data_IF_059763258530
#
_entry.id   IF_059763258530
#
_cell.length_a   1.000
_cell.length_b   1.000
_cell.length_c   1.000
_cell.angle_alpha   90.00
_cell.angle_beta   90.00
_cell.angle_gamma   90.00
#
_symmetry.space_group_name_H-M   'P 1'
#
loop_
_entity.id
_entity.type
_entity.pdbx_description
1 polymer ?
#
# COMPACT_ATOMS: atom_id res chain seq x y z
N UNK A 1 46.93 2.49 94.88
CA UNK A 1 46.77 3.80 94.26
C UNK A 1 46.17 3.27 92.74
N UNK A 2 45.18 2.81 92.70
CA UNK A 2 44.21 3.39 91.77
C UNK A 2 44.94 4.32 90.46
N UNK A 3 44.93 3.42 88.88
CA UNK A 3 44.53 4.10 88.25
C UNK A 3 42.70 4.01 87.49
N UNK A 4 42.55 5.38 87.49
CA UNK A 4 40.64 5.41 87.10
C UNK A 4 40.84 5.40 85.71
N UNK A 5 39.73 4.64 85.36
CA UNK A 5 39.22 4.60 84.22
C UNK A 5 38.92 6.03 83.59
N UNK A 6 39.14 6.23 82.51
CA UNK A 6 38.82 8.04 81.67
C UNK A 6 38.28 7.23 80.43
N UNK A 7 36.65 6.96 79.80
CA UNK A 7 36.19 6.42 78.57
C UNK A 7 36.84 7.75 77.22
N UNK A 8 36.83 6.89 76.39
CA UNK A 8 37.59 8.31 75.31
C UNK A 8 35.77 7.59 74.08
N UNK A 9 34.93 8.25 74.38
CA UNK A 9 33.30 8.27 73.12
C UNK A 9 34.27 9.08 71.95
N UNK A 10 34.61 8.67 71.14
CA UNK A 10 34.65 9.02 69.55
C UNK A 10 33.48 8.67 68.87
N UNK A 11 32.50 9.54 69.09
CA UNK A 11 31.50 9.21 67.89
C UNK A 11 31.84 9.28 66.44
N UNK A 12 31.49 8.10 65.70
CA UNK A 12 31.94 7.61 64.14
C UNK A 12 30.91 8.12 63.66
N UNK A 13 30.40 9.44 63.07
CA UNK A 13 29.33 10.07 62.03
C UNK A 13 29.51 8.72 60.86
N UNK A 14 28.47 8.07 60.43
CA UNK A 14 28.41 6.91 59.55
C UNK A 14 28.26 7.87 58.19
N UNK A 15 28.96 7.88 56.96
CA UNK A 15 28.74 8.60 55.84
C UNK A 15 28.03 7.61 55.34
N UNK A 16 26.49 7.42 54.90
CA UNK A 16 26.22 7.12 53.86
C UNK A 16 26.64 7.06 52.22
N UNK A 17 27.19 6.27 51.81
CA UNK A 17 27.56 6.16 50.49
C UNK A 17 26.09 5.99 49.52
N UNK A 18 25.72 7.39 49.25
CA UNK A 18 24.40 6.45 47.80
C UNK A 18 25.24 6.31 46.76
N UNK A 19 25.01 4.96 46.18
CA UNK A 19 25.15 4.23 44.98
C UNK A 19 24.10 4.64 44.04
N UNK A 20 24.53 5.34 42.85
CA UNK A 20 23.84 5.68 41.78
C UNK A 20 24.04 4.62 40.55
N UNK A 21 23.27 3.71 40.37
CA UNK A 21 23.78 2.82 39.36
C UNK A 21 23.11 3.48 38.10
N UNK A 22 23.49 4.17 37.10
CA UNK A 22 23.47 4.54 35.90
C UNK A 22 23.12 3.19 35.20
N UNK A 23 22.22 3.07 34.35
CA UNK A 23 21.97 1.79 33.62
C UNK A 23 22.99 2.08 32.74
N UNK A 24 24.30 1.01 32.35
CA UNK A 24 24.97 0.82 31.31
C UNK A 24 23.96 -0.03 30.22
N UNK A 25 23.82 1.23 29.53
CA UNK A 25 23.16 0.76 27.80
C UNK A 25 24.51 -0.33 27.41
N UNK A 26 24.28 -1.82 27.12
CA UNK A 26 25.26 -2.38 26.77
C UNK A 26 25.32 -2.61 25.22
N UNK A 27 24.55 -2.09 24.45
CA UNK A 27 24.16 -2.27 23.16
C UNK A 27 22.77 -2.18 22.56
N UNK A 28 22.36 -1.04 21.76
CA UNK A 28 20.48 -0.95 21.07
C UNK A 28 20.93 -1.17 19.43
N UNK A 29 21.11 -2.33 19.50
CA UNK A 29 20.24 -3.29 18.19
C UNK A 29 19.44 -3.12 17.38
N UNK A 30 18.37 -2.21 18.23
CA UNK A 30 17.15 -1.84 17.11
C UNK A 30 17.89 -0.97 15.82
N UNK A 31 16.85 -0.44 15.07
CA UNK A 31 16.64 0.46 14.11
C UNK A 31 16.23 0.26 12.46
N UNK A 32 15.54 -0.98 12.11
CA UNK A 32 14.38 -1.12 11.17
C UNK A 32 13.28 -1.00 12.31
N UNK A 33 12.34 -0.58 10.88
CA UNK A 33 11.08 -0.49 11.24
C UNK A 33 10.23 -1.72 11.67
N UNK A 34 9.53 -2.10 12.73
CA UNK A 34 8.37 -2.90 12.94
C UNK A 34 7.08 -2.92 12.10
N UNK A 35 6.87 -1.87 11.48
CA UNK A 35 5.37 -1.19 11.27
C UNK A 35 4.88 -2.76 10.15
N UNK A 36 6.04 -3.14 9.12
CA UNK A 36 5.36 -3.89 8.59
C UNK A 36 4.82 -5.42 8.91
N UNK A 37 4.93 -5.50 10.15
CA UNK A 37 4.73 -6.75 10.92
C UNK A 37 3.17 -6.75 11.97
N UNK A 38 3.12 -5.41 12.33
CA UNK A 38 1.89 -5.31 12.63
C UNK A 38 0.59 -3.89 12.08
N UNK A 39 1.37 -3.48 10.48
CA UNK A 39 0.21 -2.65 9.34
C UNK A 39 -1.25 -3.43 9.71
N UNK A 40 -1.46 -4.47 9.88
CA UNK A 40 -2.90 -5.38 9.60
C UNK A 40 -3.29 -4.89 10.80
N UNK A 41 -3.10 -4.19 12.40
CA UNK A 41 -3.22 -3.46 13.37
C UNK A 41 -3.85 -2.25 13.30
N UNK A 42 -3.13 -1.75 12.32
CA UNK A 42 -3.13 0.17 11.72
C UNK A 42 -2.61 0.72 12.91
N UNK A 43 -1.74 0.71 13.53
CA UNK A 43 -0.84 1.41 14.56
C UNK A 43 -1.18 3.16 14.55
N UNK A 44 -1.31 3.39 15.41
CA UNK A 44 -1.41 5.11 15.69
C UNK A 44 -0.36 5.41 14.79
N UNK A 45 -0.19 6.64 14.04
CA UNK A 45 0.74 6.79 13.25
C UNK A 45 1.56 7.80 14.21
N UNK A 46 0.89 8.01 15.43
CA UNK A 46 2.23 8.91 16.84
C UNK A 46 2.89 7.57 17.40
N UNK A 47 2.78 6.26 17.58
CA UNK A 47 3.26 5.45 17.47
C UNK A 47 4.90 5.01 16.34
N UNK A 48 4.06 5.15 15.54
CA UNK A 48 5.04 4.89 14.59
C UNK A 48 6.68 5.87 14.34
N UNK A 49 7.55 5.30 14.71
CA UNK A 49 8.95 5.96 14.90
C UNK A 49 9.43 5.80 13.21
N UNK A 50 9.59 7.35 12.78
CA UNK A 50 10.22 7.22 11.47
C UNK A 50 11.69 6.50 11.05
N UNK A 51 11.81 5.07 10.99
CA UNK A 51 13.32 4.83 10.16
C UNK A 51 13.63 5.22 9.27
N UNK A 52 15.14 5.12 8.68
CA UNK A 52 15.28 5.19 6.99
C UNK A 52 14.83 4.04 6.20
N UNK A 53 14.16 3.17 6.49
CA UNK A 53 13.80 2.14 5.51
C UNK A 53 12.44 2.33 5.78
N UNK A 54 11.32 3.21 6.45
CA UNK A 54 9.89 2.96 6.41
C UNK A 54 9.33 3.08 5.42
N UNK A 55 8.46 2.56 5.00
CA UNK A 55 7.37 2.57 4.28
C UNK A 55 6.78 3.84 3.90
N UNK A 56 6.96 4.60 2.82
CA UNK A 56 6.23 6.15 2.72
C UNK A 56 5.23 5.77 3.29
N UNK A 57 4.64 6.53 4.11
CA UNK A 57 3.04 6.81 4.45
C UNK A 57 2.13 7.62 3.53
N UNK A 58 2.91 8.11 2.44
CA UNK A 58 2.07 8.39 0.85
C UNK A 58 2.77 7.44 -0.22
N UNK A 59 2.18 6.75 -1.24
CA UNK A 59 2.45 6.55 -2.19
C UNK A 59 2.42 7.33 -3.02
N UNK A 60 3.04 7.78 -4.24
CA UNK A 60 2.83 8.29 -5.04
C UNK A 60 2.63 7.33 -6.69
N UNK A 61 1.90 7.47 -7.62
CA UNK A 61 2.26 6.67 -8.71
C UNK A 61 3.34 6.51 -9.65
N UNK A 62 4.45 7.11 -9.09
CA UNK A 62 5.81 7.34 -9.58
C UNK A 62 6.23 5.98 -8.65
N UNK A 63 5.59 5.42 -7.67
CA UNK A 63 6.26 4.00 -6.39
C UNK A 63 5.36 2.85 -6.91
N UNK A 64 4.69 3.26 -7.80
CA UNK A 64 3.34 1.90 -8.01
C UNK A 64 3.73 1.72 -9.29
N UNK A 65 4.42 2.52 -10.07
CA UNK A 65 4.52 1.75 -11.69
C UNK A 65 5.76 1.32 -11.61
N UNK A 66 6.01 0.14 -12.65
CA UNK A 66 5.27 -0.28 -13.91
C UNK A 66 4.13 -1.10 -13.02
N UNK A 67 2.87 -0.93 -13.72
CA UNK A 67 1.83 -1.64 -13.50
C UNK A 67 1.55 -2.65 -14.59
N UNK A 68 1.97 -4.23 -14.72
CA UNK A 68 1.84 -5.03 -15.39
C UNK A 68 1.43 -6.48 -15.16
N UNK A 69 0.15 -6.71 -15.57
CA UNK A 69 -0.80 -7.93 -15.28
C UNK A 69 0.00 -8.91 -16.55
N UNK A 70 0.53 -9.84 -15.56
CA UNK A 70 1.05 -11.32 -16.07
C UNK A 70 0.31 -12.39 -16.47
N UNK A 71 -1.09 -12.46 -16.25
CA UNK A 71 -2.11 -13.16 -17.23
C UNK A 71 -3.46 -12.72 -18.08
N UNK A 72 -2.84 -11.78 -18.70
CA UNK A 72 -3.49 -10.99 -19.09
C UNK A 72 -2.98 -10.39 -20.50
N UNK A 73 -3.10 -10.31 -21.93
CA UNK A 73 -2.82 -9.74 -22.87
C UNK A 73 -3.88 -8.94 -23.79
N UNK A 74 -3.30 -7.77 -24.20
CA UNK A 74 -4.32 -7.41 -25.48
C UNK A 74 -4.84 -8.08 -26.69
N UNK A 75 -6.38 -8.54 -26.63
CA UNK A 75 -7.24 -8.93 -27.37
C UNK A 75 -8.18 -9.01 -27.21
N UNK A 76 -8.91 -9.73 -28.30
CA UNK A 76 -10.78 -9.93 -28.04
C UNK A 76 -10.61 -11.05 -27.19
N UNK A 77 -12.32 -10.42 -26.28
CA UNK A 77 -12.78 -11.25 -25.25
C UNK A 77 -14.00 -12.09 -25.76
N UNK A 78 -14.64 -13.02 -25.47
CA UNK A 78 -15.73 -13.74 -25.32
C UNK A 78 -16.93 -13.14 -24.37
N UNK A 79 -18.13 -13.05 -24.53
CA UNK A 79 -19.02 -12.12 -23.84
C UNK A 79 -19.49 -12.93 -23.28
N UNK A 80 -19.50 -13.09 -21.34
CA UNK A 80 -20.32 -14.26 -20.49
C UNK A 80 -21.02 -13.47 -19.65
N UNK A 81 -22.10 -13.82 -19.90
CA UNK A 81 -23.50 -13.43 -19.16
C UNK A 81 -23.08 -13.80 -17.53
N UNK A 82 -23.30 -13.04 -16.81
CA UNK A 82 -23.24 -13.79 -14.97
C UNK A 82 -24.45 -12.89 -14.56
N UNK A 83 -24.51 -12.88 -13.46
CA UNK A 83 -25.29 -12.30 -12.20
C UNK A 83 -24.73 -11.74 -11.21
N UNK A 84 -24.38 -10.61 -11.24
CA UNK A 84 -23.19 -10.24 -10.21
C UNK A 84 -24.35 -9.34 -9.62
N UNK A 85 -25.16 -9.30 -8.73
CA UNK A 85 -25.77 -8.34 -8.00
C UNK A 85 -25.56 -7.28 -7.25
N UNK A 86 -25.17 -6.12 -7.39
CA UNK A 86 -24.40 -5.23 -6.41
C UNK A 86 -23.22 -4.95 -6.74
N UNK A 87 -22.91 -5.33 -7.88
CA UNK A 87 -21.23 -5.28 -8.45
C UNK A 87 -21.34 -3.43 -8.98
N UNK A 88 -20.37 -2.60 -8.88
CA UNK A 88 -20.18 -1.79 -9.57
C UNK A 88 -19.31 -1.88 -10.61
N UNK A 89 -19.81 -1.51 -12.16
CA UNK A 89 -19.59 -1.63 -13.25
C UNK A 89 -18.10 -1.38 -13.27
N UNK A 90 -16.90 -1.77 -14.27
CA UNK A 90 -15.62 -1.17 -13.97
C UNK A 90 -14.87 -2.38 -15.46
N UNK A 91 -14.37 -1.43 -15.95
CA UNK A 91 -13.12 -1.63 -16.98
C UNK A 91 -11.72 -2.29 -17.17
N UNK A 92 -11.45 -2.74 -18.43
CA UNK A 92 -10.13 -3.37 -17.61
C UNK A 92 -9.16 -2.65 -18.99
N UNK A 93 -8.61 -1.72 -18.82
CA UNK A 93 -7.68 -1.27 -20.32
C UNK A 93 -6.24 -1.01 -20.17
N UNK A 94 -5.14 -0.98 -20.83
CA UNK A 94 -3.97 -1.10 -21.39
C UNK A 94 -3.56 0.30 -21.89
N UNK A 95 -2.34 0.41 -22.17
CA UNK A 95 -1.42 1.98 -22.92
C UNK A 95 -1.26 1.38 -24.06
N UNK A 96 -1.80 0.21 -24.45
CA UNK A 96 -1.54 -0.06 -26.00
C UNK A 96 -2.57 0.15 -26.69
N UNK A 97 -2.74 0.38 -28.70
CA UNK A 97 -3.83 1.00 -29.14
C UNK A 97 -5.22 0.66 -29.16
N UNK A 98 -5.40 -1.23 -29.10
CA UNK A 98 -6.31 -1.49 -29.09
C UNK A 98 -7.59 -1.14 -28.21
N UNK A 99 -6.52 -0.68 -26.55
CA UNK A 99 -7.20 -0.24 -25.57
C UNK A 99 -7.47 1.01 -25.78
N UNK A 100 -6.53 2.19 -26.38
CA UNK A 100 -7.34 3.67 -26.75
C UNK A 100 -8.17 3.69 -27.40
N UNK A 101 -8.23 2.72 -28.60
CA UNK A 101 -9.79 2.91 -29.51
C UNK A 101 -10.80 2.26 -28.89
N UNK A 102 -11.07 1.12 -27.56
CA UNK A 102 -11.97 0.39 -27.19
C UNK A 102 -12.15 1.57 -26.20
N UNK A 103 -12.02 2.65 -25.53
CA UNK A 103 -11.91 3.35 -24.34
C UNK A 103 -12.52 4.44 -25.44
N UNK A 104 -12.19 4.97 -26.64
CA UNK A 104 -12.62 6.48 -27.25
C UNK A 104 -14.01 5.58 -28.11
N UNK A 105 -14.40 4.57 -28.67
CA UNK A 105 -15.20 3.80 -28.80
C UNK A 105 -16.88 3.92 -27.84
N UNK A 106 -16.28 3.16 -26.69
CA UNK A 106 -17.26 3.43 -25.80
C UNK A 106 -17.27 4.22 -24.48
N UNK A 107 -16.36 5.96 -25.12
CA UNK A 107 -16.33 6.20 -23.65
C UNK A 107 -17.71 7.11 -23.33
N UNK A 108 -18.50 7.29 -23.60
CA UNK A 108 -20.06 7.73 -23.79
C UNK A 108 -20.88 6.72 -22.79
N UNK A 109 -20.66 5.33 -23.27
CA UNK A 109 -21.34 4.39 -22.53
C UNK A 109 -20.70 4.40 -20.72
N UNK A 110 -19.45 4.54 -21.02
CA UNK A 110 -18.63 3.99 -19.58
C UNK A 110 -19.11 5.20 -18.80
N UNK A 111 -18.42 6.39 -19.15
CA UNK A 111 -19.86 7.78 -18.41
C UNK A 111 -20.84 7.96 -17.94
N UNK A 112 -21.44 7.38 -18.71
CA UNK A 112 -22.90 7.41 -18.50
C UNK A 112 -23.76 5.89 -17.22
N UNK A 113 -22.68 4.95 -17.42
CA UNK A 113 -22.86 3.96 -15.97
C UNK A 113 -21.97 3.85 -15.25
N UNK A 114 -21.17 5.27 -14.88
CA UNK A 114 -20.48 5.38 -13.88
C UNK A 114 -19.39 4.18 -13.88
N UNK A 115 -18.62 3.70 -14.94
CA UNK A 115 -17.86 2.99 -14.31
C UNK A 115 -16.47 3.10 -14.10
N UNK A 116 -15.67 2.29 -13.64
CA UNK A 116 -14.33 2.88 -13.17
C UNK A 116 -13.54 2.03 -14.14
N UNK A 117 -11.88 2.64 -14.27
CA UNK A 117 -11.11 2.22 -15.12
C UNK A 117 -9.88 1.69 -14.26
N UNK A 118 -9.73 0.17 -14.77
CA UNK A 118 -8.89 -0.22 -14.23
C UNK A 118 -7.27 -0.10 -15.41
N UNK A 119 -6.67 0.10 -15.25
CA UNK A 119 -5.07 0.00 -16.33
C UNK A 119 -4.00 -0.69 -15.98
N UNK A 120 -4.28 -2.04 -16.50
CA UNK A 120 -3.87 -3.53 -16.38
C UNK A 120 -2.28 -3.26 -16.82
N UNK A 121 -2.11 -2.72 -17.55
CA UNK A 121 -0.97 -2.19 -18.19
C UNK A 121 -0.20 -0.90 -18.55
N UNK A 122 0.59 -0.56 -18.15
CA UNK A 122 1.29 0.79 -18.25
C UNK A 122 2.54 1.03 -17.38
N UNK A 123 3.33 1.73 -17.81
CA UNK A 123 4.59 1.66 -17.66
C UNK A 123 5.32 2.85 -17.03
N UNK A 124 4.70 4.08 -17.31
CA UNK A 124 5.25 5.25 -17.02
C UNK A 124 4.08 5.87 -16.47
N UNK A 125 3.87 7.27 -15.92
CA UNK A 125 3.04 8.02 -15.28
C UNK A 125 2.54 8.99 -16.14
N UNK A 126 3.47 8.90 -17.44
CA UNK A 126 3.59 10.08 -18.80
C UNK A 126 2.26 9.11 -19.43
N UNK A 127 2.34 8.00 -20.10
CA UNK A 127 1.76 6.99 -20.42
C UNK A 127 0.25 7.29 -19.27
N UNK A 128 0.11 7.08 -18.27
CA UNK A 128 -1.15 7.38 -17.61
C UNK A 128 -1.94 8.30 -17.54
N UNK A 129 -1.15 9.39 -17.36
CA UNK A 129 -1.36 11.11 -18.22
C UNK A 129 -2.05 11.10 -19.60
N UNK A 130 -1.50 10.54 -20.43
CA UNK A 130 -1.76 10.51 -21.38
C UNK A 130 -3.41 9.53 -21.93
N UNK A 131 -3.90 8.25 -21.40
CA UNK A 131 -5.00 8.13 -21.10
C UNK A 131 -5.79 8.49 -20.19
N UNK A 132 -5.87 9.49 -19.34
CA UNK A 132 -6.32 10.29 -18.61
C UNK A 132 -6.77 11.30 -19.72
N UNK A 133 -6.22 11.94 -20.22
CA UNK A 133 -6.79 13.13 -21.27
C UNK A 133 -8.00 12.45 -22.63
N UNK A 134 -7.33 11.06 -22.72
CA UNK A 134 -8.40 10.75 -23.48
C UNK A 134 -9.79 10.43 -23.04
N UNK A 135 -9.84 10.30 -21.76
CA UNK A 135 -11.39 9.89 -20.89
C UNK A 135 -11.09 10.37 -19.22
N UNK A 136 -11.25 11.98 -19.68
CA UNK A 136 -11.26 13.08 -18.32
C UNK A 136 -12.25 12.76 -17.72
N UNK A 137 -13.25 12.49 -17.59
CA UNK A 137 -14.82 12.36 -17.05
C UNK A 137 -14.64 10.62 -15.93
N UNK A 138 -13.62 9.85 -16.66
CA UNK A 138 -13.78 8.99 -16.20
C UNK A 138 -12.54 8.47 -14.87
N UNK A 139 -12.53 7.89 -14.13
CA UNK A 139 -11.87 7.74 -12.86
C UNK A 139 -10.67 6.38 -13.61
N UNK A 140 -9.29 6.46 -13.71
CA UNK A 140 -8.14 5.54 -14.41
C UNK A 140 -7.32 5.24 -12.85
N UNK A 141 -7.36 3.99 -12.47
CA UNK A 141 -6.08 3.71 -11.63
C UNK A 141 -5.62 2.48 -12.42
N UNK A 142 -4.30 2.74 -12.26
CA UNK A 142 -3.37 1.99 -12.10
C UNK A 142 -3.37 0.44 -10.96
N UNK A 143 -3.36 -0.46 -11.80
CA UNK A 143 -3.76 -1.93 -10.77
C UNK A 143 -3.78 -2.94 -11.70
N UNK A 144 -2.98 -3.98 -10.96
CA UNK A 144 -2.89 -5.50 -11.65
C UNK A 144 -3.87 -5.94 -11.58
N UNK A 145 -4.10 -6.98 -13.04
CA UNK A 145 -5.23 -7.30 -13.07
C UNK A 145 -5.53 -8.65 -12.97
N UNK A 146 -4.46 -9.68 -12.30
CA UNK A 146 -3.62 -10.97 -12.49
C UNK A 146 -4.96 -11.55 -11.57
N UNK A 147 -5.61 -11.50 -10.32
CA UNK A 147 -6.61 -11.40 -9.68
C UNK A 147 -7.65 -11.68 -10.39
N UNK A 148 -8.45 -11.04 -11.33
CA UNK A 148 -9.25 -10.91 -11.72
C UNK A 148 -9.73 -11.71 -12.76
N UNK A 149 -8.51 -11.85 -13.26
CA UNK A 149 -7.95 -12.84 -14.43
C UNK A 149 -8.15 -14.12 -14.26
N UNK A 150 -7.72 -14.60 -13.02
CA UNK A 150 -7.75 -15.64 -12.47
C UNK A 150 -9.15 -16.18 -11.68
N UNK A 151 -9.90 -14.82 -11.11
CA UNK A 151 -11.26 -15.56 -10.74
C UNK A 151 -11.94 -15.56 -12.18
N UNK A 152 -12.22 -14.83 -12.93
CA UNK A 152 -13.01 -14.89 -14.06
C UNK A 152 -12.74 -15.65 -15.33
N UNK A 153 -11.48 -16.49 -15.54
CA UNK A 153 -10.71 -16.62 -16.23
C UNK A 153 -10.62 -15.33 -17.63
N UNK A 154 -9.99 -14.70 -17.58
CA UNK A 154 -10.24 -13.80 -18.29
C UNK A 154 -8.27 -13.20 -18.84
N UNK A 155 -8.32 -13.69 -20.23
CA UNK A 155 -7.50 -13.90 -20.57
C UNK A 155 -6.52 -12.73 -21.98
N UNK A 156 -7.72 -11.64 -21.94
CA UNK A 156 -7.83 -10.88 -22.68
C UNK A 156 -7.97 -9.56 -21.92
N UNK A 157 -7.76 -8.31 -22.49
CA UNK A 157 -8.37 -6.91 -22.21
C UNK A 157 -8.25 -6.28 -23.60
N UNK A 158 -8.90 -4.83 -24.11
CA UNK A 158 -10.16 -4.57 -23.37
C UNK A 158 -11.03 -4.79 -22.54
N UNK A 159 -11.60 -4.86 -21.82
CA UNK A 159 -13.14 -5.25 -21.40
C UNK A 159 -13.89 -4.61 -20.51
N UNK A 160 -14.79 -5.04 -20.20
CA UNK A 160 -16.01 -3.85 -19.31
C UNK A 160 -16.75 -5.32 -18.60
N UNK A 161 -16.49 -5.52 -17.37
CA UNK A 161 -17.35 -6.14 -16.37
C UNK A 161 -18.60 -5.52 -15.45
N UNK A 162 -19.91 -5.94 -15.81
CA UNK A 162 -20.88 -5.31 -15.35
C UNK A 162 -21.60 -6.30 -13.98
N UNK A 163 -23.06 -5.74 -13.58
CA UNK A 163 -23.84 -6.65 -12.78
C UNK A 163 -24.24 -7.98 -13.45
N UNK A 164 -24.61 -7.71 -15.24
CA UNK A 164 -24.83 -8.40 -16.38
C UNK A 164 -23.76 -9.51 -17.22
N UNK A 165 -22.31 -9.00 -16.37
CA UNK A 165 -21.42 -10.04 -16.61
C UNK A 165 -20.10 -9.13 -17.19
N UNK A 166 -19.76 -10.25 -18.73
CA UNK A 166 -18.14 -9.97 -19.10
C UNK A 166 -18.37 -9.18 -20.95
N UNK A 167 -18.21 -8.12 -21.06
CA UNK A 167 -18.18 -7.82 -22.75
C UNK A 167 -17.40 -6.48 -23.15
N UNK A 168 -16.91 -7.05 -24.20
CA UNK A 168 -15.85 -5.54 -24.95
C UNK A 168 -17.09 -4.68 -25.34
#
# INVERSE_FOLDING_TARGET
>A
MQYKSFFLSLVCLGAVVQAQAELKVIGDFGGESAVRFYEALQPDESMVQAYPNSVPSTLTEADILPVISHRMTPGQIQPVRMNLPGMLPIFLIGTDNLSKNWLHANYNYLKKIGAMGLVVSVKTTNELSELRQLAPDLTLMPTPGDDLASRLNLAHYPALLTSEGLSQ
#
